data_IF_041538981098
#
_entry.id   IF_041538981098
#
_cell.length_a   1.000
_cell.length_b   1.000
_cell.length_c   1.000
_cell.angle_alpha   90.00
_cell.angle_beta   90.00
_cell.angle_gamma   90.00
#
_symmetry.space_group_name_H-M   'P 1'
#
loop_
_entity.id
_entity.type
_entity.pdbx_description
1 polymer ?
#
# COMPACT_ATOMS: atom_id res chain seq x y z
N UNK A 1 -4.84 -11.79 -4.17
CA UNK A 1 -5.33 -10.45 -5.01
C UNK A 1 -5.18 -9.59 -3.80
N UNK A 2 -5.58 -8.05 -4.15
CA UNK A 2 -5.54 -7.31 -2.84
C UNK A 2 -7.01 -6.55 -3.09
N UNK A 3 -7.63 -6.38 -1.52
CA UNK A 3 -8.89 -5.79 -1.87
C UNK A 3 -8.55 -5.05 -0.85
N UNK A 4 -7.99 -4.09 -0.24
CA UNK A 4 -7.84 -3.14 0.52
C UNK A 4 -6.08 -2.91 -0.12
N UNK A 5 -6.04 -1.58 0.02
CA UNK A 5 -4.91 0.20 0.27
C UNK A 5 -4.72 0.79 1.69
N UNK A 6 -3.95 1.05 2.29
CA UNK A 6 -3.43 2.14 2.69
C UNK A 6 -2.82 2.74 2.14
N UNK A 7 -3.57 4.17 2.41
CA UNK A 7 -2.84 5.07 1.30
C UNK A 7 -1.80 6.40 2.12
N UNK A 8 -0.40 6.40 1.19
CA UNK A 8 0.37 6.87 1.77
C UNK A 8 0.17 8.46 1.53
N UNK A 9 -0.10 8.63 0.19
CA UNK A 9 -0.11 10.47 0.01
C UNK A 9 -1.60 10.73 -1.13
N UNK A 10 -1.36 11.63 -1.24
CA UNK A 10 -2.89 12.18 -1.82
C UNK A 10 -2.18 13.62 -2.54
N UNK A 11 -2.23 13.34 -4.01
CA UNK A 11 -1.99 14.02 -5.21
C UNK A 11 -2.83 14.51 -5.81
N UNK A 12 -3.53 15.72 -5.23
CA UNK A 12 -4.92 16.41 -6.18
C UNK A 12 -4.52 16.78 -7.51
N UNK A 13 -3.78 17.27 -7.52
CA UNK A 13 -3.18 17.51 -9.58
C UNK A 13 -2.09 16.90 -9.98
N UNK A 14 -1.85 15.23 -9.56
CA UNK A 14 -1.22 14.59 -10.22
C UNK A 14 0.24 14.76 -10.04
N UNK A 15 1.32 13.78 -10.41
CA UNK A 15 2.61 14.08 -10.28
C UNK A 15 3.02 15.58 -11.35
N UNK A 16 3.64 16.29 -10.54
CA UNK A 16 4.29 17.63 -11.25
C UNK A 16 5.17 17.29 -12.61
N UNK A 17 5.46 16.01 -12.53
CA UNK A 17 6.76 15.54 -13.78
C UNK A 17 5.51 15.45 -14.82
N UNK A 18 4.08 15.07 -14.90
CA UNK A 18 3.18 15.09 -15.91
C UNK A 18 3.39 16.66 -16.65
N UNK A 19 4.03 16.89 -17.71
CA UNK A 19 4.01 17.47 -18.94
C UNK A 19 2.77 17.97 -19.52
N UNK A 20 2.09 18.71 -19.21
CA UNK A 20 0.30 18.91 -19.81
C UNK A 20 -0.82 19.16 -18.92
N UNK A 21 -1.90 19.36 -19.85
CA UNK A 21 -3.35 20.11 -19.39
C UNK A 21 -4.05 18.69 -18.73
N UNK A 22 -3.59 17.31 -18.67
CA UNK A 22 -4.15 16.38 -18.06
C UNK A 22 -3.31 16.08 -17.08
N UNK A 23 -3.80 16.64 -15.71
CA UNK A 23 -3.64 16.46 -14.37
C UNK A 23 -4.89 15.89 -13.94
N UNK A 24 -4.24 14.29 -13.83
CA UNK A 24 -5.62 13.26 -13.03
C UNK A 24 -5.14 13.55 -11.35
N UNK A 25 -5.77 13.29 -10.40
CA UNK A 25 -5.99 13.50 -9.03
C UNK A 25 -5.09 11.43 -8.85
N UNK A 26 -4.00 11.56 -8.22
CA UNK A 26 -3.89 10.39 -7.69
C UNK A 26 -3.33 10.12 -6.59
N UNK A 27 -3.19 9.24 -5.86
CA UNK A 27 -3.27 8.63 -4.87
C UNK A 27 -1.90 7.42 -5.09
N UNK A 28 -1.18 7.39 -3.84
CA UNK A 28 -0.17 6.49 -3.51
C UNK A 28 -0.87 5.65 -2.27
N UNK A 29 -0.18 4.38 -2.52
CA UNK A 29 -1.23 3.21 -1.57
C UNK A 29 -0.21 2.35 -1.37
N UNK A 30 -0.33 1.51 -0.73
CA UNK A 30 0.17 0.00 -0.59
C UNK A 30 -0.91 -0.95 -0.01
N UNK A 31 -0.75 -1.83 -0.65
CA UNK A 31 -2.06 -3.10 -0.66
C UNK A 31 -1.52 -4.35 1.04
N UNK A 32 -2.80 -4.34 1.37
CA UNK A 32 -2.46 -5.03 2.79
C UNK A 32 -2.22 -6.57 2.94
N UNK A 33 -2.62 -7.52 1.69
CA UNK A 33 -2.39 -8.36 1.48
C UNK A 33 -0.99 -8.60 1.35
N UNK A 34 -0.37 -8.40 0.26
CA UNK A 34 1.08 -8.73 -0.80
C UNK A 34 1.89 -7.81 -0.60
N UNK A 35 1.24 -6.62 -0.04
CA UNK A 35 2.64 -5.32 0.49
C UNK A 35 3.27 -4.89 -0.80
N UNK A 36 2.07 -4.75 -1.93
CA UNK A 36 2.42 -4.03 -3.39
C UNK A 36 2.18 -2.75 -3.01
N UNK A 37 3.17 -1.94 -3.87
CA UNK A 37 2.96 -0.36 -3.85
C UNK A 37 1.95 0.19 -5.20
N UNK A 38 1.33 1.15 -5.04
CA UNK A 38 0.17 1.58 -6.43
C UNK A 38 0.12 2.97 -6.37
N UNK A 39 -0.23 3.41 -7.73
CA UNK A 39 -0.46 4.27 -8.09
C UNK A 39 -1.79 4.52 -8.34
N UNK A 40 -3.19 4.74 -7.67
CA UNK A 40 -3.87 4.16 -7.75
C UNK A 40 -5.07 6.01 -8.37
N UNK A 41 -5.98 5.67 -9.03
CA UNK A 41 -6.83 6.74 -9.69
C UNK A 41 -8.23 7.02 -8.97
N UNK A 42 -8.62 7.71 -7.80
CA UNK A 42 -9.64 8.24 -7.53
C UNK A 42 -11.10 8.53 -8.19
N UNK A 43 -11.73 8.09 -8.17
CA UNK A 43 -13.30 8.65 -8.44
C UNK A 43 -13.19 10.16 -8.40
N UNK A 44 -13.59 10.78 -9.28
CA UNK A 44 -14.31 11.96 -9.71
C UNK A 44 -14.71 12.70 -7.82
N UNK A 45 -14.69 13.90 -7.23
CA UNK A 45 -15.15 14.26 -6.55
C UNK A 45 -14.73 13.76 -4.55
N UNK A 46 -14.51 12.66 -5.07
CA UNK A 46 -13.42 11.64 -3.94
C UNK A 46 -12.29 12.61 -3.23
N UNK A 47 -12.70 12.82 -1.76
CA UNK A 47 -11.10 13.77 -1.19
C UNK A 47 -10.83 12.67 -0.47
N UNK A 48 -9.56 11.80 -0.84
CA UNK A 48 -8.46 10.99 0.32
C UNK A 48 -7.63 11.73 1.39
N UNK A 49 -7.32 10.57 2.06
CA UNK A 49 -6.35 11.33 2.89
C UNK A 49 -5.83 10.11 3.07
N UNK A 50 -3.81 10.46 3.52
CA UNK A 50 -2.66 10.14 4.01
C UNK A 50 -3.13 9.07 5.07
N UNK A 51 -3.22 7.89 5.29
CA UNK A 51 -2.91 6.74 6.44
C UNK A 51 -4.43 5.99 6.26
N UNK A 52 -5.73 6.56 5.53
CA UNK A 52 -6.67 6.16 5.26
C UNK A 52 -6.46 4.52 4.80
N UNK A 53 -7.12 3.22 5.27
CA UNK A 53 -7.70 2.35 4.62
C UNK A 53 -8.81 2.02 3.55
N UNK A 54 -8.21 2.07 2.72
CA UNK A 54 -9.54 2.12 1.51
C UNK A 54 -9.59 0.73 0.63
N UNK A 55 -10.90 0.51 0.06
CA UNK A 55 -11.02 -0.79 -0.74
C UNK A 55 -10.63 -0.76 -2.16
N UNK A 56 -10.26 -1.44 -2.70
CA UNK A 56 -9.68 -1.61 -4.06
C UNK A 56 -10.98 -1.63 -5.20
N UNK A 57 -11.77 -2.40 -3.93
CA UNK A 57 -12.67 -3.05 -5.16
C UNK A 57 -14.14 -2.60 -4.43
N UNK A 58 -15.44 -2.72 -4.82
CA UNK A 58 -16.58 -2.41 -4.52
C UNK A 58 -17.36 -3.30 -2.97
N UNK A 59 -17.78 -3.02 -2.33
CA UNK A 59 -17.42 -3.94 -0.89
C UNK A 59 -19.20 -3.47 -0.37
N UNK A 60 -19.79 -4.78 -0.23
CA UNK A 60 -21.48 -4.67 0.22
C UNK A 60 -22.45 -3.47 -0.55
N UNK A 61 -22.32 -3.52 -1.90
CA UNK A 61 -22.93 -2.22 -2.61
C UNK A 61 -22.16 -0.71 -2.70
N UNK A 62 -21.18 -0.63 -1.70
CA UNK A 62 -20.60 0.32 -1.21
C UNK A 62 -19.67 0.31 -2.85
N UNK A 63 -19.46 1.71 -3.60
CA UNK A 63 -19.00 1.55 -4.71
C UNK A 63 -17.05 2.12 -3.65
N UNK A 64 -16.29 1.33 -4.44
CA UNK A 64 -14.79 1.86 -4.18
C UNK A 64 -14.55 3.89 -4.47
N UNK A 65 -13.78 4.27 -3.49
CA UNK A 65 -13.18 5.76 -3.44
C UNK A 65 -11.97 5.48 -4.62
N UNK A 66 -12.06 4.54 -5.01
CA UNK A 66 -10.84 4.36 -6.22
C UNK A 66 -11.49 3.80 -6.89
N UNK A 67 -11.46 4.52 -8.68
CA UNK A 67 -11.90 4.15 -9.46
C UNK A 67 -10.77 2.59 -10.19
N UNK A 68 -9.45 3.07 -10.30
CA UNK A 68 -8.97 1.63 -10.93
C UNK A 68 -7.11 1.92 -10.06
N UNK A 69 -6.92 0.92 -10.35
CA UNK A 69 -5.03 1.12 -9.99
C UNK A 69 -4.45 1.29 -11.45
N UNK A 70 -3.86 2.51 -11.60
CA UNK A 70 -2.91 2.76 -12.53
C UNK A 70 -2.10 2.17 -13.31
N UNK A 71 -0.59 1.75 -12.31
CA UNK A 71 0.40 0.76 -12.08
C UNK A 71 0.99 0.62 -11.10
N UNK A 72 1.38 -0.12 -10.75
CA UNK A 72 2.30 -0.88 -9.53
C UNK A 72 3.88 0.23 -9.42
N UNK A 73 4.14 0.72 -8.58
CA UNK A 73 5.25 1.30 -8.47
C UNK A 73 6.42 0.45 -7.51
N UNK A 74 7.18 1.11 -7.64
CA UNK A 74 9.06 0.97 -7.21
C UNK A 74 8.80 1.68 -5.87
N UNK A 75 9.68 1.19 -4.65
CA UNK A 75 9.65 1.96 -3.59
C UNK A 75 10.53 3.29 -3.55
N UNK A 76 11.37 3.44 -4.95
CA UNK A 76 11.87 4.42 -5.07
C UNK A 76 11.33 5.78 -5.64
N UNK A 77 9.96 5.18 -6.57
CA UNK A 77 9.08 6.08 -7.36
C UNK A 77 8.10 6.58 -6.16
N UNK A 78 7.68 6.32 -4.82
CA UNK A 78 7.24 6.74 -3.92
C UNK A 78 8.15 8.52 -3.74
N UNK A 79 6.96 9.60 -3.62
CA UNK A 79 6.82 10.58 -3.06
C UNK A 79 7.38 11.01 -1.44
N UNK A 80 8.09 12.00 -1.46
CA UNK A 80 9.25 11.90 0.06
C UNK A 80 7.91 11.90 0.60
N UNK A 81 7.15 12.53 1.21
CA UNK A 81 5.72 12.20 2.17
C UNK A 81 5.48 10.76 2.02
N UNK A 82 4.80 10.03 1.36
CA UNK A 82 4.81 8.49 0.92
C UNK A 82 5.81 7.61 1.42
N UNK A 83 6.98 7.93 1.44
CA UNK A 83 8.27 7.29 1.73
C UNK A 83 8.07 7.68 3.20
N UNK A 84 7.99 8.73 3.99
CA UNK A 84 7.92 9.41 5.62
C UNK A 84 6.30 8.10 5.86
N UNK A 85 5.80 7.95 5.36
CA UNK A 85 3.98 7.52 5.87
C UNK A 85 4.40 5.77 5.65
N UNK A 86 4.85 5.08 4.92
CA UNK A 86 5.53 3.50 4.53
C UNK A 86 5.48 2.96 6.04
N UNK A 87 6.40 3.37 6.94
CA UNK A 87 6.53 2.84 8.30
C UNK A 87 5.23 2.50 9.29
N UNK A 88 4.89 3.73 8.81
CA UNK A 88 3.68 4.12 9.53
C UNK A 88 2.13 2.85 9.41
N UNK A 89 1.83 2.99 7.99
CA UNK A 89 1.29 2.41 7.16
C UNK A 89 1.60 0.53 7.19
N UNK A 90 3.13 0.59 7.34
CA UNK A 90 3.09 -0.95 7.54
C UNK A 90 2.81 -0.88 9.04
N UNK A 91 3.18 -0.59 10.11
CA UNK A 91 2.62 -1.11 11.29
C UNK A 91 1.34 -1.00 11.76
N UNK A 92 0.71 -0.26 10.78
CA UNK A 92 -0.70 -0.48 11.44
C UNK A 92 -1.79 -1.73 10.26
N UNK A 93 -0.65 -2.28 9.48
CA UNK A 93 -0.92 -3.57 8.41
C UNK A 93 -0.52 -4.69 9.65
N UNK A 94 0.23 -4.31 10.19
CA UNK A 94 0.81 -5.60 10.82
C UNK A 94 0.05 -6.17 12.02
N UNK A 95 -0.31 -4.75 12.86
CA UNK A 95 -0.81 -4.84 14.20
C UNK A 95 -2.45 -5.47 13.81
N UNK A 96 -2.83 -5.07 12.43
CA UNK A 96 -4.73 -5.36 12.05
C UNK A 96 -4.50 -6.69 11.74
N UNK A 97 -3.48 -7.55 11.36
CA UNK A 97 -2.85 -9.03 11.04
C UNK A 97 -1.77 -9.79 11.61
N UNK A 98 -2.10 -9.65 12.54
CA UNK A 98 -1.12 -10.21 14.07
C UNK A 98 -0.88 -11.23 13.59
N UNK A 99 -2.15 -12.42 13.50
CA UNK A 99 -2.19 -13.84 13.37
C UNK A 99 -1.16 -14.60 12.16
N UNK A 100 -0.97 -13.53 11.08
CA UNK A 100 0.00 -14.01 9.95
C UNK A 100 1.61 -13.49 9.92
N UNK A 101 1.68 -12.77 10.58
CA UNK A 101 2.73 -12.13 10.88
C UNK A 101 3.35 -13.18 11.96
N UNK A 102 2.75 -13.39 13.19
CA UNK A 102 3.17 -13.89 14.12
C UNK A 102 3.48 -15.67 13.41
N UNK A 103 2.01 -16.14 12.06
CA UNK A 103 2.92 -17.38 12.09
C UNK A 103 4.18 -17.93 11.82
N UNK A 104 4.74 -16.95 11.00
CA UNK A 104 5.97 -16.38 10.52
C UNK A 104 7.11 -17.12 11.90
N UNK A 105 6.71 -16.52 13.09
CA UNK A 105 7.82 -16.62 14.08
C UNK A 105 7.52 -18.20 14.63
N UNK A 106 6.34 -18.60 14.52
CA UNK A 106 5.89 -19.69 15.38
C UNK A 106 6.06 -21.05 14.45
N UNK A 107 6.03 -20.88 12.76
CA UNK A 107 6.01 -22.43 12.13
C UNK A 107 7.93 -21.87 11.14
N UNK A 108 8.60 -20.40 11.30
CA UNK A 108 9.66 -20.77 10.61
C UNK A 108 10.30 -22.11 10.76
N UNK A 109 10.73 -22.36 9.43
CA UNK A 109 11.50 -24.07 8.88
C UNK A 109 12.79 -23.48 9.55
N UNK A 110 13.87 -24.30 9.82
CA UNK A 110 14.95 -24.25 9.52
C UNK A 110 14.93 -24.75 7.66
N UNK A 111 15.44 -23.43 6.62
CA UNK A 111 15.92 -24.16 5.65
C UNK A 111 17.23 -24.58 5.29
N UNK A 112 18.65 -24.67 5.90
CA UNK A 112 19.34 -25.96 6.64
C UNK A 112 20.06 -25.32 7.87
N UNK A 113 21.30 -26.44 8.05
CA UNK A 113 21.65 -26.89 9.23
C UNK A 113 22.23 -25.12 9.70
N UNK A 114 22.84 -24.77 9.01
CA UNK A 114 23.15 -23.18 9.03
C UNK A 114 22.48 -22.03 8.90
N UNK A 115 21.43 -22.22 8.22
CA UNK A 115 20.53 -21.12 7.89
C UNK A 115 19.22 -21.32 8.06
N UNK A 116 18.60 -20.08 9.11
CA UNK A 116 17.43 -20.50 10.07
C UNK A 116 16.52 -19.44 8.57
N UNK A 117 14.98 -19.67 8.78
CA UNK A 117 14.31 -18.94 7.97
C UNK A 117 14.24 -17.21 8.83
N UNK A 118 14.03 -17.13 10.23
CA UNK A 118 14.07 -15.78 10.60
C UNK A 118 15.39 -15.07 10.59
N UNK A 119 16.58 -15.87 9.89
CA UNK A 119 17.54 -14.88 10.17
C UNK A 119 17.09 -13.88 8.98
N UNK A 120 16.07 -13.90 8.19
CA UNK A 120 15.94 -13.01 6.84
C UNK A 120 15.34 -11.66 7.64
N UNK A 121 15.12 -12.08 8.77
CA UNK A 121 14.29 -10.60 9.58
C UNK A 121 15.60 -9.64 9.99
N UNK A 122 16.01 -8.60 9.12
CA UNK A 122 16.85 -7.94 9.88
C UNK A 122 16.97 -7.36 11.76
N UNK A 123 18.28 -7.49 12.09
CA UNK A 123 18.39 -7.62 13.23
C UNK A 123 19.09 -8.45 13.99
#
# INVERSE_FOLDING_TARGET
MESYAHLLDYLPNGRQTERGFHREPLALGIGETELKLFELVPRPGVALAAGERVPLLAVEGTPSPIDHVRRRLGYDELTVAGRAELPGALERIVRGHPERFLRFFNEAPAVSRRFHLLELLPG
#
